data_IF_392474160435
#
_entry.id   IF_392474160435
#
_cell.length_a   1.000
_cell.length_b   1.000
_cell.length_c   1.000
_cell.angle_alpha   90.00
_cell.angle_beta   90.00
_cell.angle_gamma   90.00
#
_symmetry.space_group_name_H-M   'P 1'
#
loop_
_entity.id
_entity.type
_entity.pdbx_description
1 polymer ?
#
# COMPACT_ATOMS: atom_id res chain seq x y z
N UNK A 1 21.85 -11.67 0.74
CA UNK A 1 20.22 -12.03 1.48
C UNK A 1 19.26 -10.89 0.51
N UNK A 2 18.30 -11.93 0.00
CA UNK A 2 17.23 -10.85 -0.11
C UNK A 2 16.24 -11.37 1.13
N UNK A 3 15.30 -9.63 1.19
CA UNK A 3 14.55 -9.24 1.95
C UNK A 3 13.09 -8.61 1.25
N UNK A 4 12.32 -8.73 2.20
CA UNK A 4 11.18 -8.17 1.98
C UNK A 4 10.35 -7.37 2.67
N UNK A 5 9.74 -6.16 2.58
CA UNK A 5 8.97 -5.48 3.10
C UNK A 5 7.61 -4.95 2.34
N UNK A 6 6.39 -5.34 3.51
CA UNK A 6 5.23 -4.57 3.06
C UNK A 6 5.15 -3.32 3.55
N UNK A 7 3.75 -2.71 3.12
CA UNK A 7 3.45 -1.49 3.87
C UNK A 7 1.60 -1.68 4.11
N UNK A 8 1.36 -0.55 4.63
CA UNK A 8 -0.09 -1.31 5.15
C UNK A 8 -1.28 -1.82 4.15
N UNK A 9 -1.79 -2.55 4.20
CA UNK A 9 -2.99 -3.31 3.67
C UNK A 9 -4.25 -2.39 4.23
N UNK A 10 -4.92 -1.81 3.09
CA UNK A 10 -6.02 -1.27 3.28
C UNK A 10 -7.51 -1.83 3.28
N UNK A 11 -8.44 -1.91 4.28
CA UNK A 11 -9.46 -2.47 3.55
C UNK A 11 -10.15 -1.61 2.14
N UNK A 12 -10.52 -2.29 1.50
CA UNK A 12 -11.72 -1.47 0.11
C UNK A 12 -12.88 -1.46 0.15
N UNK A 13 -13.93 -0.47 -0.17
CA UNK A 13 -15.05 -0.61 0.12
C UNK A 13 -16.22 -1.78 -0.89
N UNK A 14 -17.23 -2.02 -0.49
CA UNK A 14 -17.55 -3.25 -1.25
C UNK A 14 -17.47 -2.98 -2.83
N UNK A 15 -18.80 -1.38 -2.83
CA UNK A 15 -18.63 -1.24 -4.37
C UNK A 15 -17.43 -1.15 -5.47
N UNK A 16 -15.95 -0.98 -4.38
CA UNK A 16 -15.04 -1.46 -5.39
C UNK A 16 -14.60 -2.72 -5.57
N UNK A 17 -14.58 -3.39 -4.74
CA UNK A 17 -14.24 -4.64 -4.61
C UNK A 17 -15.08 -5.47 -5.56
N UNK A 18 -16.80 -4.96 -5.92
CA UNK A 18 -17.52 -5.27 -6.64
C UNK A 18 -16.98 -5.14 -8.44
N UNK A 19 -16.74 -3.55 -8.24
CA UNK A 19 -16.11 -3.73 -9.96
C UNK A 19 -15.09 -4.19 -10.21
N UNK A 20 -13.97 -4.71 -9.09
CA UNK A 20 -12.58 -5.15 -9.50
C UNK A 20 -13.05 -6.65 -10.05
N UNK A 21 -13.50 -7.27 -9.31
CA UNK A 21 -14.02 -8.89 -9.45
C UNK A 21 -15.06 -9.19 -10.26
N UNK A 22 -16.10 -8.03 -10.61
CA UNK A 22 -17.59 -8.81 -11.02
C UNK A 22 -17.29 -7.85 -12.43
N UNK A 23 -16.74 -7.00 -12.56
CA UNK A 23 -16.90 -5.90 -13.79
C UNK A 23 -15.49 -5.84 -14.46
N UNK A 24 -14.19 -6.55 -13.86
CA UNK A 24 -12.89 -7.02 -14.38
C UNK A 24 -12.25 -5.38 -14.67
N UNK A 25 -12.79 -4.67 -14.26
CA UNK A 25 -12.06 -3.35 -14.01
C UNK A 25 -10.73 -2.97 -12.99
N UNK A 26 -9.71 -2.14 -13.76
CA UNK A 26 -8.70 -2.25 -12.87
C UNK A 26 -8.67 -1.08 -11.68
N UNK A 27 -8.12 -1.77 -10.55
CA UNK A 27 -8.57 -0.85 -8.98
C UNK A 27 -8.02 0.40 -9.63
N UNK A 28 -6.78 0.83 -10.54
CA UNK A 28 -6.35 2.71 -10.27
C UNK A 28 -7.63 3.55 -11.05
N UNK A 29 -8.16 2.49 -12.27
CA UNK A 29 -9.49 3.16 -13.27
C UNK A 29 -10.49 3.30 -12.35
N UNK A 30 -10.64 2.50 -11.07
CA UNK A 30 -11.97 2.54 -10.59
C UNK A 30 -12.10 3.61 -9.55
N UNK A 31 -10.67 3.65 -8.95
CA UNK A 31 -10.45 4.97 -8.24
C UNK A 31 -10.40 6.29 -8.40
N UNK A 32 -9.54 6.47 -9.36
CA UNK A 32 -10.02 7.42 -10.06
C UNK A 32 -11.33 7.74 -10.66
N UNK A 33 -12.22 7.02 -10.93
CA UNK A 33 -13.69 7.03 -11.18
C UNK A 33 -14.71 7.30 -9.98
N UNK A 34 -14.51 6.91 -8.68
CA UNK A 34 -15.11 7.00 -7.24
C UNK A 34 -14.72 8.06 -6.44
N UNK A 35 -13.31 8.60 -6.82
CA UNK A 35 -12.75 9.69 -6.07
C UNK A 35 -13.48 10.91 -6.69
N UNK A 36 -14.08 10.93 -7.87
CA UNK A 36 -14.54 12.49 -8.44
C UNK A 36 -13.61 13.63 -8.56
N UNK A 37 -12.65 13.05 -8.45
CA UNK A 37 -11.17 13.53 -9.28
C UNK A 37 -10.90 13.09 -10.52
N UNK A 38 -10.78 13.97 -11.23
CA UNK A 38 -10.35 13.44 -12.61
C UNK A 38 -8.60 13.80 -12.52
N UNK A 39 -7.64 12.48 -12.38
CA UNK A 39 -6.52 12.58 -12.74
C UNK A 39 -6.00 12.18 -10.56
N UNK A 40 -6.15 10.84 -10.07
CA UNK A 40 -6.12 10.39 -9.00
C UNK A 40 -4.35 9.57 -9.40
N UNK A 41 -3.96 10.55 -10.53
CA UNK A 41 -2.22 10.52 -10.54
C UNK A 41 -1.87 11.36 -9.15
N UNK A 42 -2.63 12.20 -8.72
CA UNK A 42 -2.00 13.49 -7.67
C UNK A 42 -1.06 12.11 -6.47
N UNK A 43 -0.52 12.45 -5.93
CA UNK A 43 0.81 12.43 -4.92
C UNK A 43 -0.04 11.52 -4.02
N UNK A 44 -1.07 11.77 -3.77
CA UNK A 44 -2.24 10.72 -2.23
C UNK A 44 -2.24 9.11 -2.69
N UNK A 45 -3.05 8.63 -4.07
CA UNK A 45 -2.89 7.59 -3.88
C UNK A 45 -4.11 6.50 -3.63
N UNK A 46 -4.05 5.64 -3.64
CA UNK A 46 -5.37 4.75 -3.01
C UNK A 46 -5.35 5.21 -1.38
N UNK A 47 -4.91 4.58 -1.14
CA UNK A 47 -4.80 5.32 0.92
C UNK A 47 -4.76 6.45 1.23
N UNK A 48 -4.62 7.46 0.39
CA UNK A 48 -4.93 9.15 0.78
C UNK A 48 -6.46 9.03 0.08
N UNK A 49 -7.02 8.07 -0.51
CA UNK A 49 -8.15 8.29 -1.09
C UNK A 49 -9.37 7.57 0.67
N UNK A 50 -8.69 6.25 0.92
CA UNK A 50 -9.08 5.80 1.79
C UNK A 50 -9.30 6.36 3.02
N UNK A 51 -7.88 7.12 3.24
CA UNK A 51 -7.81 7.64 4.52
C UNK A 51 -8.13 9.35 5.04
N UNK A 52 -8.31 9.66 3.88
CA UNK A 52 -8.16 11.33 3.85
C UNK A 52 -6.98 12.11 3.81
N UNK A 53 -5.93 11.25 3.79
CA UNK A 53 -4.87 11.89 2.96
C UNK A 53 -4.16 11.89 4.73
N UNK A 54 -4.13 11.24 5.97
CA UNK A 54 -3.40 10.54 6.85
C UNK A 54 -2.55 9.96 6.55
N UNK A 55 -2.76 8.88 5.23
CA UNK A 55 -1.60 8.11 4.84
C UNK A 55 -1.73 8.67 3.36
N UNK A 56 -0.34 8.55 2.56
CA UNK A 56 -0.59 8.97 1.12
C UNK A 56 0.38 7.98 0.73
N UNK A 57 0.66 7.79 -0.42
CA UNK A 57 1.61 6.59 -1.18
C UNK A 57 3.09 6.95 -1.14
N UNK A 58 3.56 7.97 -0.39
CA UNK A 58 4.91 8.26 0.01
C UNK A 58 5.15 7.72 1.18
N UNK A 59 4.16 7.59 2.11
CA UNK A 59 4.23 6.97 3.58
C UNK A 59 3.97 5.23 2.88
N UNK A 60 3.69 4.52 2.75
CA UNK A 60 3.36 3.08 1.98
C UNK A 60 5.02 2.87 2.21
N UNK A 61 5.46 3.66 0.63
CA UNK A 61 6.55 3.42 0.41
C UNK A 61 7.72 3.00 1.17
N UNK A 62 7.82 4.18 2.05
CA UNK A 62 8.59 4.66 2.88
C UNK A 62 8.97 3.39 4.30
N UNK A 63 7.08 2.83 4.69
CA UNK A 63 7.07 1.89 6.06
C UNK A 63 7.63 0.75 4.61
N UNK A 64 7.00 0.31 3.64
CA UNK A 64 7.62 -1.06 3.46
C UNK A 64 9.32 -0.97 3.03
N UNK A 65 10.06 -0.11 2.71
CA UNK A 65 11.47 0.19 2.32
C UNK A 65 11.99 -0.22 3.60
N UNK A 66 11.59 0.47 4.86
CA UNK A 66 11.99 1.07 6.40
C UNK A 66 11.89 -0.25 6.64
N UNK A 67 10.77 -1.78 6.53
CA UNK A 67 10.45 -2.86 6.71
C UNK A 67 11.73 -3.86 5.95
N UNK A 68 11.75 -3.81 4.63
CA UNK A 68 12.71 -4.51 3.88
C UNK A 68 13.67 -4.48 4.37
N UNK A 69 14.43 -3.24 4.65
CA UNK A 69 16.04 -2.47 5.24
C UNK A 69 15.78 -3.10 6.41
N UNK A 70 14.99 -4.00 7.36
CA UNK A 70 15.46 -4.26 8.64
C UNK A 70 16.59 -5.28 9.05
N UNK A 71 16.40 -6.38 8.22
CA UNK A 71 17.64 -6.96 8.33
C UNK A 71 19.34 -6.50 8.31
N UNK A 72 19.08 -5.25 7.61
CA UNK A 72 20.57 -4.77 7.12
C UNK A 72 20.54 -3.83 8.44
N UNK A 73 19.86 -3.37 8.87
CA UNK A 73 20.12 -2.37 10.04
C UNK A 73 20.70 -3.08 11.12
N UNK A 74 20.37 -4.64 11.20
CA UNK A 74 20.17 -5.20 12.45
C UNK A 74 20.46 -6.88 12.25
N UNK A 75 21.39 -7.24 11.69
CA UNK A 75 22.09 -8.54 11.18
C UNK A 75 22.18 -9.17 12.06
N UNK A 76 22.36 -9.21 13.22
CA UNK A 76 22.99 -9.56 14.66
C UNK A 76 21.25 -10.11 14.66
N UNK A 77 20.26 -9.63 14.82
CA UNK A 77 18.85 -9.87 15.63
C UNK A 77 18.68 -11.20 14.70
N UNK A 78 18.14 -10.95 13.43
CA UNK A 78 18.00 -11.52 12.22
C UNK A 78 18.73 -12.97 11.78
N UNK A 79 19.70 -13.09 12.07
CA UNK A 79 20.98 -14.44 12.59
C UNK A 79 20.56 -15.39 13.81
N UNK A 80 19.67 -14.71 14.97
CA UNK A 80 19.47 -15.27 16.10
C UNK A 80 18.75 -16.54 15.72
N UNK A 81 19.08 -18.03 16.25
CA UNK A 81 17.87 -19.01 16.90
C UNK A 81 17.15 -18.79 17.56
N UNK A 82 16.05 -19.54 17.89
CA UNK A 82 15.50 -19.16 19.67
C UNK A 82 16.19 -20.90 19.82
N UNK A 83 17.29 -20.91 20.60
CA UNK A 83 17.56 -22.10 21.13
C UNK A 83 16.24 -22.71 21.97
#
# INVERSE_FOLDING_TARGET
SESFGASYCAPVPDALVKAVYEDHLELGVIIDRFSGAKNVRDHRGAFGIFTLDILTRSHSFKTALWGALAPFYNPSLYQKSLD
#
